data_IF_941689138812
#
_entry.id   IF_941689138812
#
_cell.length_a   1.000
_cell.length_b   1.000
_cell.length_c   1.000
_cell.angle_alpha   90.00
_cell.angle_beta   90.00
_cell.angle_gamma   90.00
#
_symmetry.space_group_name_H-M   'P 1'
#
loop_
_entity.id
_entity.type
_entity.pdbx_description
1 polymer ?
#
# COMPACT_ATOMS: atom_id res chain seq x y z
N UNK A 1 1.65 -10.07 -3.33
CA UNK A 1 1.70 -8.58 -3.82
C UNK A 1 0.12 -8.32 -4.02
N UNK A 2 -0.51 -7.56 -3.41
CA UNK A 2 -1.67 -6.79 -3.34
C UNK A 2 -1.74 -5.69 -4.51
N UNK A 3 -0.55 -5.15 -4.44
CA UNK A 3 -0.61 -3.84 -5.84
C UNK A 3 0.66 -3.55 -6.21
N UNK A 4 1.21 -3.12 -6.91
CA UNK A 4 2.38 -2.22 -7.52
C UNK A 4 2.33 -0.79 -7.21
N UNK A 5 3.52 -0.68 -6.75
CA UNK A 5 3.98 1.15 -7.03
C UNK A 5 3.78 1.45 -8.42
N UNK A 6 3.19 2.26 -8.83
CA UNK A 6 2.73 2.96 -10.36
C UNK A 6 1.59 2.26 -10.41
N UNK A 7 0.76 1.74 -10.09
CA UNK A 7 -0.71 1.18 -10.29
C UNK A 7 -1.43 1.92 -10.00
N UNK A 8 -2.95 2.21 -11.06
CA UNK A 8 -3.75 2.80 -11.04
C UNK A 8 -4.48 2.60 -9.34
N UNK A 9 -4.54 3.22 -8.74
CA UNK A 9 -5.50 3.18 -7.50
C UNK A 9 -6.88 2.88 -7.30
N UNK A 10 -7.47 1.76 -7.38
CA UNK A 10 -8.91 1.36 -7.52
C UNK A 10 -9.54 0.86 -6.15
N UNK A 11 -8.66 1.00 -4.75
CA UNK A 11 -9.41 0.24 -3.76
C UNK A 11 -8.74 0.79 -2.17
N UNK A 12 -8.63 0.61 -1.35
CA UNK A 12 -8.60 0.57 0.26
C UNK A 12 -8.89 -0.35 1.05
N UNK A 13 -7.79 -0.82 1.86
CA UNK A 13 -7.77 -1.64 2.41
C UNK A 13 -7.29 -1.76 4.17
N UNK A 14 -8.09 -2.85 4.81
CA UNK A 14 -7.89 -2.57 6.09
C UNK A 14 -6.82 -3.83 6.72
N UNK A 15 -6.72 -4.36 7.61
CA UNK A 15 -5.76 -5.05 7.55
C UNK A 15 -7.00 -6.10 9.04
N UNK A 16 -7.82 -6.90 8.66
CA UNK A 16 -8.46 -7.98 9.52
C UNK A 16 -7.20 -9.01 10.49
N UNK A 17 -6.31 -9.48 9.66
CA UNK A 17 -5.56 -10.24 10.11
C UNK A 17 -4.09 -10.51 9.59
N UNK A 18 -3.25 -10.81 10.29
CA UNK A 18 -1.72 -10.77 9.87
C UNK A 18 -0.99 -9.25 9.53
N UNK A 19 -0.06 -9.37 8.39
CA UNK A 19 0.99 -8.26 8.69
C UNK A 19 1.05 -7.97 6.39
N UNK A 20 1.54 -6.87 6.77
CA UNK A 20 2.30 -6.48 5.28
C UNK A 20 3.22 -5.45 5.18
N UNK A 21 4.14 -6.08 4.56
CA UNK A 21 5.42 -4.95 4.21
C UNK A 21 4.99 -3.70 3.01
N UNK A 22 5.24 -2.57 3.38
CA UNK A 22 5.33 -1.27 2.26
C UNK A 22 6.72 -1.33 1.44
N UNK A 23 6.85 -1.65 0.54
CA UNK A 23 7.96 -2.01 0.05
C UNK A 23 7.94 -0.18 -1.33
N UNK A 24 9.14 0.31 -1.64
CA UNK A 24 9.52 1.07 -2.46
C UNK A 24 10.35 0.65 -3.41
N UNK A 25 10.64 1.26 -4.57
CA UNK A 25 11.59 0.36 -5.29
C UNK A 25 12.87 1.93 -4.59
N UNK A 26 13.95 1.24 -5.38
CA UNK A 26 15.27 2.15 -4.95
C UNK A 26 15.39 1.52 -2.77
N UNK A 27 14.42 1.69 -2.35
CA UNK A 27 14.12 1.62 -0.93
C UNK A 27 14.22 0.32 0.05
N UNK A 28 14.10 -0.27 -0.79
CA UNK A 28 13.12 -1.55 -0.16
C UNK A 28 11.87 -1.66 0.60
N UNK A 29 12.12 -2.50 1.78
CA UNK A 29 10.79 -2.15 3.09
C UNK A 29 11.17 -1.24 3.95
N UNK A 30 10.11 -0.41 4.05
CA UNK A 30 10.12 0.98 4.02
C UNK A 30 9.44 0.81 5.63
N UNK A 31 8.15 0.37 6.12
CA UNK A 31 7.71 -0.02 7.34
C UNK A 31 6.71 -1.34 7.11
N UNK A 32 6.14 -2.09 7.73
CA UNK A 32 5.57 -3.29 8.09
C UNK A 32 4.28 -2.52 8.76
N UNK A 33 3.09 -2.65 8.24
CA UNK A 33 1.70 -2.91 8.58
C UNK A 33 0.94 -3.69 9.15
N UNK A 34 0.24 -3.46 10.51
CA UNK A 34 -0.31 -4.85 11.51
C UNK A 34 -1.76 -5.02 11.27
N UNK A 35 -2.14 -5.68 12.31
CA UNK A 35 -3.56 -5.65 12.15
C UNK A 35 -4.55 -4.48 12.77
N UNK A 36 -5.51 -3.80 11.99
CA UNK A 36 -6.30 -2.53 12.12
C UNK A 36 -5.79 -1.94 11.46
N UNK A 37 -4.28 -1.59 10.77
CA UNK A 37 -3.92 -0.48 10.03
C UNK A 37 -4.72 -0.13 8.73
N UNK A 38 -4.91 0.59 8.04
CA UNK A 38 -5.17 0.96 7.08
C UNK A 38 -3.99 1.18 5.66
N UNK A 39 -4.25 0.86 4.42
CA UNK A 39 -3.33 1.73 3.42
C UNK A 39 -4.01 1.90 1.93
N UNK A 40 -3.36 2.18 0.67
CA UNK A 40 -3.79 2.28 -0.45
C UNK A 40 -4.93 3.46 -0.55
N UNK A 41 -5.05 4.38 0.55
CA UNK A 41 -6.23 5.75 0.52
C UNK A 41 -5.80 6.64 -0.43
N UNK A 42 -4.79 6.73 -0.30
CA UNK A 42 -3.55 7.96 -1.04
C UNK A 42 -3.88 7.88 -2.55
N UNK A 43 -3.75 6.78 -3.14
CA UNK A 43 -4.07 7.45 -4.95
C UNK A 43 -5.55 7.13 -4.83
N UNK A 44 -6.82 6.99 -4.21
CA UNK A 44 -8.07 7.48 -4.21
C UNK A 44 -8.01 8.89 -4.22
N UNK A 45 -7.31 9.56 -3.17
CA UNK A 45 -7.68 10.88 -3.05
C UNK A 45 -6.86 12.02 -3.93
N UNK A 46 -5.94 11.11 -4.31
CA UNK A 46 -5.06 12.31 -5.24
C UNK A 46 -5.29 12.24 -6.80
N UNK A 47 -5.77 11.03 -6.92
CA UNK A 47 -5.94 10.43 -8.44
C UNK A 47 -4.92 10.30 -8.80
N UNK A 48 -3.83 9.57 -8.35
CA UNK A 48 -2.85 9.22 -8.32
C UNK A 48 -2.23 7.63 -8.17
N UNK A 49 -0.92 7.78 -9.48
CA UNK A 49 -0.52 6.16 -8.98
C UNK A 49 0.05 5.40 -7.81
N UNK A 50 -0.20 4.49 -7.30
CA UNK A 50 0.28 4.52 -6.30
C UNK A 50 1.95 4.29 -5.80
N UNK A 51 2.09 4.71 -5.01
CA UNK A 51 3.79 5.29 -4.27
C UNK A 51 4.76 4.40 -3.71
N UNK A 52 3.66 3.32 -3.23
CA UNK A 52 4.53 1.72 -3.28
C UNK A 52 3.67 0.90 -3.27
N UNK A 53 4.19 -0.69 -3.42
CA UNK A 53 3.91 -1.75 -3.55
C UNK A 53 3.67 -2.53 -2.12
N UNK A 54 2.59 -3.16 -2.01
CA UNK A 54 2.09 -4.62 -1.30
C UNK A 54 1.95 -5.45 -1.23
#
# INVERSE_FOLDING_TARGET
VVFNQGEEGTSWYIILKGSVNVVIYGKGVVCTLHEGDDFGKLALVNDAPRAASI
#
